data_IF_369059179819
#
_entry.id   IF_369059179819
#
_cell.length_a   1.000
_cell.length_b   1.000
_cell.length_c   1.000
_cell.angle_alpha   90.00
_cell.angle_beta   90.00
_cell.angle_gamma   90.00
#
_symmetry.space_group_name_H-M   'P 1'
#
loop_
_entity.id
_entity.type
_entity.pdbx_description
1 polymer ?
#
# COMPACT_ATOMS: atom_id res chain seq x y z
N UNK A 1 12.82 -17.09 -8.97
CA UNK A 1 13.05 -17.74 -8.26
C UNK A 1 12.68 -17.97 -6.87
N UNK A 2 10.97 -17.96 -7.12
CA UNK A 2 9.61 -17.82 -5.88
C UNK A 2 9.91 -19.51 -5.85
N UNK A 3 9.88 -20.33 -7.09
CA UNK A 3 9.71 -21.65 -6.45
C UNK A 3 10.74 -22.96 -6.30
N UNK A 4 12.04 -21.60 -6.43
CA UNK A 4 13.29 -22.43 -5.72
C UNK A 4 12.77 -22.68 -3.98
N UNK A 5 12.49 -21.77 -3.61
CA UNK A 5 12.10 -21.35 -2.59
C UNK A 5 11.73 -22.73 -1.46
N UNK A 6 10.37 -23.28 -1.74
CA UNK A 6 9.82 -23.97 -0.73
C UNK A 6 10.73 -25.30 -1.21
N UNK A 7 11.46 -25.67 -2.22
CA UNK A 7 12.41 -27.14 -2.59
C UNK A 7 13.49 -26.92 -1.53
N UNK A 8 14.48 -25.68 -1.84
CA UNK A 8 15.43 -25.22 -0.91
C UNK A 8 15.34 -25.41 0.65
N UNK A 9 13.94 -25.07 1.31
CA UNK A 9 13.63 -25.40 2.58
C UNK A 9 13.10 -27.01 3.20
N UNK A 10 12.50 -27.03 2.28
CA UNK A 10 12.66 -28.79 2.40
C UNK A 10 13.73 -29.79 2.54
N UNK A 11 14.70 -29.04 1.36
CA UNK A 11 16.17 -29.78 1.37
C UNK A 11 16.69 -29.45 2.54
N UNK A 12 16.75 -28.28 3.37
CA UNK A 12 17.60 -28.33 4.18
C UNK A 12 16.99 -28.55 5.69
N UNK A 13 15.73 -28.76 5.27
CA UNK A 13 14.90 -29.71 6.68
C UNK A 13 15.11 -30.68 6.78
N UNK A 14 15.14 -31.46 5.72
CA UNK A 14 15.85 -33.19 5.38
C UNK A 14 17.46 -33.45 5.79
N UNK A 15 18.19 -32.37 5.62
CA UNK A 15 19.86 -32.57 5.86
C UNK A 15 19.80 -32.87 7.65
N UNK A 16 19.40 -31.57 8.15
CA UNK A 16 18.98 -31.49 9.83
C UNK A 16 18.23 -32.76 10.23
N UNK A 17 16.98 -33.36 9.52
CA UNK A 17 16.69 -34.12 10.28
C UNK A 17 17.33 -35.78 10.23
N UNK A 18 17.90 -35.35 9.20
CA UNK A 18 19.11 -37.09 8.58
C UNK A 18 20.47 -36.79 9.43
N UNK A 19 20.91 -35.96 9.46
CA UNK A 19 22.14 -35.52 11.20
C UNK A 19 21.50 -36.03 12.30
N UNK A 20 20.69 -35.37 12.56
CA UNK A 20 19.44 -35.75 14.18
C UNK A 20 19.58 -37.11 14.23
N UNK A 21 19.20 -37.97 13.55
CA UNK A 21 18.47 -39.82 13.29
C UNK A 21 20.60 -40.16 13.13
N UNK A 22 21.17 -39.76 13.28
CA UNK A 22 22.64 -40.38 13.13
C UNK A 22 23.48 -39.71 14.37
N UNK A 23 22.89 -39.16 15.29
CA UNK A 23 23.40 -38.85 16.58
C UNK A 23 24.29 -37.46 15.87
N UNK A 24 24.47 -37.22 14.87
CA UNK A 24 25.46 -35.78 14.26
C UNK A 24 25.17 -34.76 15.40
N UNK A 25 25.37 -34.73 16.25
CA UNK A 25 24.35 -33.09 16.73
C UNK A 25 25.12 -31.83 16.10
N UNK A 26 26.39 -31.87 16.17
CA UNK A 26 27.43 -30.84 15.96
C UNK A 26 26.69 -30.32 14.25
N UNK A 27 27.00 -31.53 13.22
CA UNK A 27 26.03 -31.02 11.90
C UNK A 27 24.75 -30.73 11.99
N UNK A 28 23.88 -30.99 13.18
CA UNK A 28 22.40 -30.65 12.90
C UNK A 28 22.52 -29.08 13.51
N UNK A 29 23.27 -28.75 14.63
CA UNK A 29 23.39 -27.03 14.79
C UNK A 29 23.66 -26.66 13.52
N UNK A 30 24.76 -26.75 12.52
CA UNK A 30 25.20 -26.24 11.36
C UNK A 30 23.91 -25.44 10.45
N UNK A 31 23.67 -27.67 10.38
CA UNK A 31 21.82 -26.68 9.13
C UNK A 31 20.93 -26.33 9.82
N UNK A 32 20.73 -26.41 11.37
CA UNK A 32 19.86 -25.38 12.09
C UNK A 32 20.31 -23.92 11.54
N UNK A 33 21.49 -23.08 12.11
CA UNK A 33 21.66 -22.30 11.48
C UNK A 33 21.51 -21.19 10.29
N UNK A 34 22.85 -22.09 9.14
CA UNK A 34 22.27 -22.00 7.87
C UNK A 34 20.93 -21.97 7.52
N UNK A 35 19.75 -22.47 8.19
CA UNK A 35 18.39 -22.28 7.48
C UNK A 35 18.32 -21.41 8.74
N UNK A 36 18.31 -20.73 9.42
CA UNK A 36 18.24 -19.98 10.11
C UNK A 36 18.74 -18.21 9.61
N UNK A 37 19.80 -18.40 9.29
CA UNK A 37 20.54 -17.26 8.25
C UNK A 37 19.80 -17.15 7.29
N UNK A 38 19.71 -17.88 6.52
CA UNK A 38 18.85 -17.90 4.86
C UNK A 38 17.46 -17.58 5.14
N UNK A 39 16.68 -17.65 6.68
CA UNK A 39 14.94 -17.04 6.83
C UNK A 39 15.03 -15.64 7.25
N UNK A 40 16.49 -15.62 7.86
CA UNK A 40 16.70 -13.97 8.36
C UNK A 40 16.67 -13.26 6.68
N UNK A 41 18.13 -13.62 5.96
CA UNK A 41 18.06 -12.74 4.90
C UNK A 41 17.23 -12.63 3.81
N UNK A 42 16.23 -13.59 4.00
CA UNK A 42 15.22 -13.98 3.06
C UNK A 42 14.07 -12.56 3.51
N UNK A 43 13.78 -12.73 5.22
CA UNK A 43 12.73 -11.47 5.47
C UNK A 43 13.66 -10.60 5.18
N UNK A 44 14.84 -9.95 5.28
CA UNK A 44 15.10 -8.45 4.95
C UNK A 44 14.67 -8.61 3.64
N UNK A 45 15.13 -9.95 2.83
CA UNK A 45 14.41 -9.04 1.06
C UNK A 45 13.07 -9.53 1.17
N UNK A 46 12.55 -9.39 1.98
CA UNK A 46 10.70 -9.42 1.74
C UNK A 46 10.48 -7.89 2.49
N UNK A 47 10.80 -7.06 1.21
CA UNK A 47 10.18 -5.62 1.64
C UNK A 47 8.81 -5.19 2.39
N UNK A 48 8.69 -5.44 3.32
CA UNK A 48 7.65 -5.81 4.16
C UNK A 48 5.91 -4.29 3.71
N UNK A 49 5.60 -5.60 3.27
CA UNK A 49 4.28 -4.81 2.51
C UNK A 49 3.65 -4.03 3.02
N UNK A 50 4.09 -2.69 2.68
CA UNK A 50 3.09 -1.62 3.51
C UNK A 50 2.02 -1.06 2.76
N UNK A 51 0.77 -1.26 3.31
CA UNK A 51 -0.40 -1.21 2.56
C UNK A 51 -1.17 0.61 2.88
N UNK A 52 -0.51 0.89 4.46
CA UNK A 52 -0.87 2.37 4.62
C UNK A 52 -0.47 3.30 4.99
N UNK A 53 -0.19 4.48 4.42
CA UNK A 53 0.59 5.53 4.96
C UNK A 53 -0.27 6.39 5.24
N UNK A 54 0.64 7.38 6.53
CA UNK A 54 -0.33 8.70 7.22
C UNK A 54 0.03 9.83 6.54
N UNK A 55 1.19 10.15 6.34
CA UNK A 55 2.02 11.08 6.62
C UNK A 55 3.38 10.95 5.46
N UNK A 56 3.41 11.33 4.46
CA UNK A 56 4.93 11.03 3.35
C UNK A 56 4.87 12.22 2.20
N UNK A 57 5.77 12.91 2.12
CA UNK A 57 6.08 13.20 1.04
C UNK A 57 5.63 12.57 -0.68
N UNK A 58 5.82 13.78 -1.52
CA UNK A 58 6.03 12.53 -2.91
C UNK A 58 6.86 12.30 -3.44
N UNK A 59 8.19 12.42 -2.59
CA UNK A 59 9.14 11.62 -3.12
C UNK A 59 9.21 10.36 -2.05
N UNK A 60 8.67 10.43 -0.81
CA UNK A 60 8.78 9.21 -0.36
C UNK A 60 7.53 8.34 -0.46
N UNK A 61 6.32 8.96 -0.62
CA UNK A 61 5.44 7.85 -1.83
C UNK A 61 6.10 7.06 -3.08
N UNK A 62 6.80 7.66 -3.90
CA UNK A 62 7.46 7.29 -5.40
C UNK A 62 8.36 6.06 -4.64
N UNK A 63 9.47 6.31 -3.84
CA UNK A 63 9.45 5.08 -3.00
C UNK A 63 8.70 3.83 -2.57
N UNK A 64 7.70 4.16 -1.87
CA UNK A 64 6.95 3.51 -1.21
C UNK A 64 6.22 2.54 -2.43
N UNK A 65 6.11 3.32 -3.68
CA UNK A 65 4.87 3.06 -4.47
C UNK A 65 6.18 2.23 -5.35
N UNK A 66 7.42 2.40 -5.71
CA UNK A 66 8.66 1.13 -6.57
C UNK A 66 8.50 -0.30 -5.15
N UNK A 67 8.32 -0.12 -3.81
CA UNK A 67 8.13 -0.88 -3.03
C UNK A 67 6.96 -2.10 -3.25
N UNK A 68 5.48 -1.43 -3.34
CA UNK A 68 4.39 -1.69 -3.14
C UNK A 68 3.68 -1.46 -4.56
N UNK A 69 4.09 -2.28 -5.79
CA UNK A 69 3.07 -2.04 -6.97
C UNK A 69 1.34 -1.83 -7.00
N UNK A 70 1.31 -2.98 -5.89
CA UNK A 70 -0.49 -2.77 -5.19
C UNK A 70 -0.88 -1.58 -5.62
N UNK A 71 -0.10 -0.39 -4.80
CA UNK A 71 -0.60 0.96 -4.73
C UNK A 71 -0.28 0.85 -2.83
N UNK A 72 -0.72 2.18 -2.75
CA UNK A 72 -0.68 2.74 -0.76
C UNK A 72 -2.28 3.32 -0.95
N UNK A 73 -2.90 2.87 0.50
CA UNK A 73 -4.04 4.19 1.01
C UNK A 73 -3.17 5.27 2.12
N UNK A 74 -3.21 6.24 1.55
CA UNK A 74 -2.98 7.32 2.18
C UNK A 74 -4.36 8.03 2.87
N UNK A 75 -4.10 7.56 4.63
CA UNK A 75 -4.83 7.39 5.61
C UNK A 75 -4.54 9.39 6.34
N UNK A 76 -5.36 10.14 5.99
CA UNK A 76 -5.46 11.46 6.45
C UNK A 76 -6.66 11.39 8.06
N UNK A 77 -6.12 12.31 8.54
CA UNK A 77 -7.64 12.56 10.00
C UNK A 77 -8.28 14.02 9.40
N UNK A 78 -7.49 14.97 8.26
CA UNK A 78 -7.88 16.25 8.41
C UNK A 78 -7.58 16.83 6.93
N UNK A 79 -8.27 16.67 5.97
CA UNK A 79 -7.84 16.19 4.35
C UNK A 79 -7.99 18.07 4.03
N UNK A 80 -8.95 18.99 4.96
CA UNK A 80 -9.15 20.17 4.51
C UNK A 80 -7.39 20.86 4.26
N UNK A 81 -6.71 20.57 5.38
CA UNK A 81 -5.14 21.11 5.31
C UNK A 81 -4.30 20.65 4.00
N UNK A 82 -4.76 19.37 3.53
CA UNK A 82 -3.75 18.94 2.83
C UNK A 82 -4.43 19.33 1.34
N UNK A 83 -5.69 19.31 1.26
CA UNK A 83 -6.29 20.41 -0.09
C UNK A 83 -5.59 21.57 -0.24
N UNK A 84 -6.02 22.83 0.99
CA UNK A 84 -5.22 23.75 0.94
C UNK A 84 -3.67 23.95 0.80
N UNK A 85 -2.95 22.95 1.12
CA UNK A 85 -1.35 22.86 0.53
C UNK A 85 -1.52 22.92 -1.05
N UNK A 86 -1.98 21.83 -1.09
CA UNK A 86 -2.15 21.69 -2.88
C UNK A 86 -2.56 23.29 -3.59
N UNK A 87 -2.99 23.94 -3.27
CA UNK A 87 -3.94 25.10 -3.90
C UNK A 87 -3.05 25.87 -3.97
N UNK A 88 -1.47 25.86 -2.99
CA UNK A 88 -0.42 26.90 -2.84
C UNK A 88 0.24 26.75 -4.21
N UNK A 89 1.16 27.76 -4.84
CA UNK A 89 2.06 27.40 -5.84
C UNK A 89 3.10 26.91 -5.58
N UNK A 90 3.60 26.92 -4.71
CA UNK A 90 5.21 25.92 -4.20
C UNK A 90 5.17 24.45 -4.37
N UNK A 91 3.29 23.84 -4.35
CA UNK A 91 2.63 22.51 -4.51
C UNK A 91 2.62 21.93 -5.74
N UNK A 92 2.23 22.87 -6.92
CA UNK A 92 1.80 22.62 -7.96
C UNK A 92 2.54 20.74 -8.74
N UNK A 93 3.71 21.43 -8.63
CA UNK A 93 4.35 19.54 -8.77
C UNK A 93 3.32 18.45 -7.94
N UNK A 94 3.11 18.67 -6.78
CA UNK A 94 2.76 17.59 -6.07
C UNK A 94 1.70 17.29 -6.46
N UNK A 95 0.57 18.59 -6.62
CA UNK A 95 -0.79 18.07 -7.26
C UNK A 95 -0.78 17.55 -8.52
N UNK A 96 0.10 17.97 -9.06
CA UNK A 96 0.30 16.88 -10.45
C UNK A 96 0.63 15.43 -10.55
N UNK A 97 1.26 15.37 -9.35
CA UNK A 97 1.53 13.88 -8.77
C UNK A 97 0.04 12.76 -8.25
N UNK A 98 -0.43 13.80 -7.59
CA UNK A 98 -1.68 13.50 -7.30
C UNK A 98 -2.96 13.12 -7.59
N UNK A 99 -2.87 13.98 -9.03
CA UNK A 99 -3.75 14.22 -10.31
C UNK A 99 -3.75 12.61 -10.87
N UNK A 100 -1.93 12.65 -11.28
CA UNK A 100 -1.39 11.06 -12.19
C UNK A 100 -1.85 9.97 -11.42
N UNK A 101 -1.84 9.94 -10.29
CA UNK A 101 -1.74 8.79 -8.91
C UNK A 101 -3.17 8.15 -9.37
N UNK A 102 -4.31 9.47 -9.12
CA UNK A 102 -5.91 8.90 -9.35
C UNK A 102 -5.80 7.70 -10.62
N UNK A 103 -5.49 7.87 -12.12
CA UNK A 103 -5.62 7.37 -12.91
C UNK A 103 -5.01 5.93 -13.38
N UNK A 104 -4.26 5.96 -12.27
CA UNK A 104 -2.76 4.55 -11.83
C UNK A 104 -2.81 4.10 -13.26
N UNK A 105 -2.64 4.55 -14.46
CA UNK A 105 -1.98 4.18 -15.71
C UNK A 105 -1.00 4.49 -16.43
N UNK A 106 -0.47 5.69 -15.29
CA UNK A 106 0.95 6.34 -15.88
C UNK A 106 2.18 5.99 -15.05
N UNK A 107 2.81 5.75 -15.90
CA UNK A 107 4.70 5.59 -14.87
C UNK A 107 5.11 7.28 -13.96
N UNK A 108 5.69 7.01 -13.38
CA UNK A 108 6.11 8.47 -12.67
C UNK A 108 8.06 8.47 -12.75
N UNK A 109 8.75 8.83 -12.90
CA UNK A 109 9.95 8.76 -13.06
C UNK A 109 9.99 10.12 -11.62
N UNK A 110 10.71 9.78 -10.89
CA UNK A 110 11.36 11.22 -10.32
C UNK A 110 13.05 11.03 -10.14
N UNK A 111 13.57 12.20 -11.10
CA UNK A 111 15.30 12.37 -11.03
C UNK A 111 15.25 13.71 -10.00
N UNK A 112 16.13 13.17 -9.08
CA UNK A 112 17.30 13.82 -8.03
C UNK A 112 18.78 13.38 -8.17
N UNK A 113 19.23 14.89 -8.25
CA UNK A 113 20.65 15.10 -8.24
C UNK A 113 21.39 14.44 -7.08
N UNK A 114 22.67 13.43 -6.96
CA UNK A 114 23.08 12.46 -6.39
C UNK A 114 21.92 11.36 -5.40
N UNK A 115 20.88 11.47 -5.94
CA UNK A 115 20.18 10.33 -5.45
C UNK A 115 19.78 9.39 -6.42
N UNK A 116 19.55 7.97 -6.58
CA UNK A 116 19.22 7.15 -7.02
C UNK A 116 17.83 7.48 -7.82
N UNK A 117 17.70 7.52 -9.44
CA UNK A 117 16.13 7.71 -9.76
C UNK A 117 15.36 6.87 -9.72
N UNK A 118 14.06 7.28 -8.92
CA UNK A 118 13.33 6.22 -8.36
C UNK A 118 12.33 6.04 -9.48
N UNK A 119 11.87 5.05 -10.39
CA UNK A 119 11.07 4.99 -10.96
C UNK A 119 9.73 4.23 -10.76
N UNK A 120 8.71 4.57 -10.95
CA UNK A 120 7.37 3.50 -10.74
C UNK A 120 6.74 3.26 -11.77
N UNK A 121 6.57 1.93 -12.25
CA UNK A 121 5.47 1.51 -13.20
C UNK A 121 4.20 2.05 -13.06
N UNK A 122 3.94 1.77 -11.75
CA UNK A 122 2.36 2.51 -11.82
C UNK A 122 2.01 3.18 -10.20
N UNK A 123 1.33 4.61 -10.58
CA UNK A 123 1.12 5.48 -9.54
C UNK A 123 -0.27 5.15 -8.73
N UNK A 124 -0.11 3.74 -8.34
CA UNK A 124 -1.87 3.37 -7.54
C UNK A 124 -1.81 4.14 -6.17
N UNK A 125 -2.60 5.37 -6.13
CA UNK A 125 -2.70 5.86 -4.71
C UNK A 125 -4.14 6.41 -4.45
N UNK A 126 -4.56 5.48 -3.64
CA UNK A 126 -6.25 5.66 -2.67
C UNK A 126 -5.94 6.74 -1.27
N UNK A 127 -6.72 7.02 -1.31
CA UNK A 127 -6.80 8.59 0.00
C UNK A 127 -8.11 7.94 0.89
N UNK A 128 -8.23 8.24 1.91
CA UNK A 128 -9.57 8.21 3.01
C UNK A 128 -9.23 9.26 3.98
N UNK A 129 -10.13 9.86 4.56
CA UNK A 129 -9.73 11.18 5.51
C UNK A 129 -11.22 12.09 5.29
N UNK A 130 -10.76 12.47 7.05
CA UNK A 130 -12.29 13.36 7.50
C UNK A 130 -12.15 14.70 7.03
N UNK A 131 -12.77 15.31 6.64
CA UNK A 131 -12.91 16.77 5.94
C UNK A 131 -14.32 17.46 7.12
N UNK A 132 -13.85 18.68 7.53
CA UNK A 132 -15.25 19.20 8.06
C UNK A 132 -15.63 20.09 6.87
N UNK A 133 -16.94 19.55 6.97
CA UNK A 133 -18.43 20.19 6.20
C UNK A 133 -18.39 22.00 5.92
N UNK A 134 -17.90 22.83 6.55
CA UNK A 134 -17.46 24.55 6.28
C UNK A 134 -15.73 24.43 5.59
N UNK A 135 -15.17 23.46 5.72
CA UNK A 135 -14.03 23.51 4.93
C UNK A 135 -14.37 22.46 3.28
N UNK A 136 -15.41 22.27 3.28
CA UNK A 136 -15.46 21.18 1.94
C UNK A 136 -16.52 22.42 0.86
N UNK A 137 -17.17 23.29 1.25
CA UNK A 137 -17.81 24.03 1.10
C UNK A 137 -18.21 24.77 -0.19
N UNK A 138 -16.89 25.78 0.53
CA UNK A 138 -16.03 26.70 -0.27
C UNK A 138 -15.44 25.94 -1.66
N UNK A 139 -14.82 24.67 -1.82
CA UNK A 139 -14.46 23.86 -2.53
C UNK A 139 -15.24 23.25 -3.24
N UNK A 140 -16.54 22.98 -3.20
CA UNK A 140 -17.93 22.68 -3.91
C UNK A 140 -18.34 24.01 -4.62
N UNK A 141 -18.54 25.18 -3.98
CA UNK A 141 -18.75 26.00 -4.39
C UNK A 141 -17.86 26.84 -5.46
N UNK A 142 -16.82 26.47 -5.94
CA UNK A 142 -15.37 26.69 -6.75
C UNK A 142 -15.49 25.82 -7.79
N UNK A 143 -15.77 24.79 -7.59
CA UNK A 143 -16.40 24.13 -9.23
C UNK A 143 -17.52 24.28 -9.84
N UNK A 144 -18.19 24.58 -9.15
CA UNK A 144 -19.75 25.22 -9.47
C UNK A 144 -20.00 26.30 -10.56
N UNK A 145 -18.62 27.24 -9.98
CA UNK A 145 -18.24 28.61 -10.41
C UNK A 145 -16.92 28.56 -11.87
N UNK A 146 -16.75 27.23 -11.82
CA UNK A 146 -15.49 27.44 -13.09
C UNK A 146 -14.18 27.40 -12.10
N UNK A 147 -13.95 27.66 -11.26
CA UNK A 147 -12.88 28.17 -10.54
C UNK A 147 -12.20 26.67 -9.76
N UNK A 148 -10.85 26.98 -10.10
CA UNK A 148 -10.00 25.60 -9.67
C UNK A 148 -10.49 24.05 -10.59
N UNK A 149 -10.37 24.47 -11.72
CA UNK A 149 -10.60 23.40 -13.10
C UNK A 149 -9.57 22.61 -13.33
N UNK A 150 -8.67 21.79 -12.29
CA UNK A 150 -7.59 20.86 -12.40
C UNK A 150 -8.03 19.98 -12.21
N UNK A 151 -9.54 19.80 -11.84
CA UNK A 151 -10.19 18.51 -11.52
C UNK A 151 -9.56 17.67 -10.69
N UNK A 152 -8.96 18.15 -9.31
CA UNK A 152 -8.38 17.43 -8.00
C UNK A 152 -9.88 17.52 -7.35
N UNK A 153 -10.53 17.78 -7.02
CA UNK A 153 -11.58 17.55 -5.99
C UNK A 153 -12.69 16.90 -6.63
N UNK A 154 -12.96 16.66 -8.13
CA UNK A 154 -13.68 16.10 -8.30
C UNK A 154 -13.41 14.12 -8.63
N UNK A 155 -11.82 13.81 -8.20
CA UNK A 155 -11.21 13.07 -8.02
C UNK A 155 -11.49 12.11 -6.25
N UNK A 156 -12.35 12.49 -5.77
CA UNK A 156 -13.05 12.50 -4.67
C UNK A 156 -14.47 11.97 -5.15
N UNK A 157 -14.64 10.79 -5.16
CA UNK A 157 -15.78 10.33 -6.01
C UNK A 157 -16.51 9.43 -4.69
N UNK A 158 -16.28 9.54 -3.35
CA UNK A 158 -16.55 9.25 -2.29
C UNK A 158 -17.26 9.92 -1.05
N UNK A 159 -17.78 11.37 -1.07
CA UNK A 159 -17.81 12.13 -0.47
C UNK A 159 -19.19 11.36 0.48
N UNK A 160 -18.76 11.04 1.89
CA UNK A 160 -19.95 10.72 2.60
C UNK A 160 -20.15 12.11 3.62
N UNK A 161 -21.64 12.71 3.52
CA UNK A 161 -21.92 13.85 4.80
C UNK A 161 -22.74 12.58 5.05
N UNK A 162 -22.53 12.20 6.14
CA UNK A 162 -23.79 11.23 7.24
C UNK A 162 -24.78 12.66 7.70
N UNK A 163 -26.50 12.55 7.46
CA UNK A 163 -27.19 13.34 8.44
C UNK A 163 -27.04 12.97 9.74
N UNK A 164 -27.29 13.97 10.37
CA UNK A 164 -27.33 14.03 11.73
C UNK A 164 -28.80 13.34 12.28
N UNK A 165 -28.69 12.04 12.12
CA UNK A 165 -29.59 11.51 12.79
C UNK A 165 -29.32 10.99 14.37
N UNK A 166 -30.26 11.65 15.25
CA UNK A 166 -30.42 11.78 16.75
C UNK A 166 -30.61 10.66 17.16
N UNK A 167 -30.58 9.27 16.47
CA UNK A 167 -31.18 8.17 16.64
C UNK A 167 -29.80 7.34 16.58
N UNK A 168 -28.96 7.66 16.86
CA UNK A 168 -27.53 6.70 16.76
C UNK A 168 -27.98 5.75 17.80
N UNK A 169 -28.14 4.86 18.13
CA UNK A 169 -27.59 3.92 19.32
C UNK A 169 -26.50 3.61 19.27
N UNK A 170 -25.87 3.89 20.08
CA UNK A 170 -24.46 2.72 20.56
C UNK A 170 -24.65 1.67 20.94
N UNK A 171 -24.81 0.78 20.14
CA UNK A 171 -24.93 -1.19 20.21
C UNK A 171 -23.64 -1.64 20.59
N UNK A 172 -23.04 -1.91 21.29
CA UNK A 172 -22.16 -2.84 22.07
C UNK A 172 -22.78 -4.22 21.35
N UNK A 173 -22.51 -4.57 20.30
CA UNK A 173 -22.98 -6.37 19.58
C UNK A 173 -21.46 -6.79 19.74
N UNK A 174 -21.09 -7.71 20.07
CA UNK A 174 -20.03 -8.68 19.04
C UNK A 174 -19.87 -8.62 17.77
N UNK A 175 -18.94 -8.99 17.12
CA UNK A 175 -18.23 -8.53 16.25
C UNK A 175 -19.35 -9.95 15.03
N UNK A 176 -19.85 -10.29 13.98
CA UNK A 176 -20.34 -11.33 13.41
C UNK A 176 -18.98 -12.25 12.70
N UNK A 177 -18.89 -13.52 13.37
CA UNK A 177 -17.96 -13.92 13.04
C UNK A 177 -17.24 -14.43 11.95
N UNK A 178 -18.78 -15.11 11.53
CA UNK A 178 -18.59 -15.32 9.71
C UNK A 178 -18.49 -14.33 9.20
N UNK A 179 -19.04 -13.06 8.70
CA UNK A 179 -18.40 -12.32 8.00
C UNK A 179 -17.32 -11.42 8.01
N UNK A 180 -17.20 -11.16 9.47
CA UNK A 180 -15.20 -11.37 9.49
C UNK A 180 -14.88 -12.55 8.78
N UNK A 181 -14.86 -13.33 8.84
CA UNK A 181 -14.08 -14.99 8.15
C UNK A 181 -14.28 -14.41 6.92
N UNK A 182 -14.99 -14.59 6.51
CA UNK A 182 -15.51 -14.23 4.83
C UNK A 182 -14.82 -12.73 4.37
N UNK A 183 -14.97 -11.69 4.88
CA UNK A 183 -13.85 -10.86 4.84
C UNK A 183 -12.66 -11.13 4.56
N UNK A 184 -11.92 -11.55 5.71
CA UNK A 184 -10.51 -11.72 5.69
C UNK A 184 -10.24 -13.02 4.38
N UNK A 185 -10.96 -14.09 3.90
CA UNK A 185 -10.84 -14.76 3.15
C UNK A 185 -10.68 -13.74 1.65
N UNK A 186 -11.70 -13.04 1.35
CA UNK A 186 -11.44 -12.58 0.32
C UNK A 186 -10.66 -11.37 0.12
N UNK A 187 -10.54 -10.29 1.12
CA UNK A 187 -9.31 -9.70 1.55
C UNK A 187 -7.85 -10.63 1.16
N UNK A 188 -7.72 -11.56 1.70
CA UNK A 188 -6.24 -12.67 1.17
C UNK A 188 -6.61 -12.91 0.08
N UNK A 189 -7.40 -13.41 -0.72
CA UNK A 189 -7.61 -14.07 -1.82
C UNK A 189 -6.87 -12.82 -2.92
N UNK A 190 -6.84 -11.53 -2.83
CA UNK A 190 -6.78 -10.16 -3.43
C UNK A 190 -5.33 -10.03 -3.19
N UNK A 191 -5.04 -10.60 -2.15
CA UNK A 191 -3.49 -9.82 -1.20
C UNK A 191 -2.48 -11.06 -2.06
N UNK A 192 -3.18 -12.69 -2.48
CA UNK A 192 -2.46 -13.47 -2.68
C UNK A 192 -2.51 -13.58 -4.19
N UNK A 193 -2.88 -13.27 -4.83
CA UNK A 193 -2.81 -12.54 -6.39
C UNK A 193 -1.33 -11.99 -6.81
N UNK A 194 -0.35 -13.08 -7.20
CA UNK A 194 0.49 -11.83 -7.58
C UNK A 194 0.18 -10.98 -8.97
N UNK A 195 0.95 -9.89 -8.66
CA UNK A 195 0.58 -8.45 -9.19
C UNK A 195 0.84 -8.83 -10.59
N UNK A 196 2.39 -9.98 -11.10
CA UNK A 196 2.79 -9.84 -11.91
C UNK A 196 2.00 -10.91 -12.84
N UNK A 197 1.27 -12.04 -12.37
CA UNK A 197 1.14 -12.79 -13.47
C UNK A 197 0.09 -12.36 -14.58
N UNK A 198 -0.32 -11.62 -15.10
CA UNK A 198 -0.84 -10.98 -16.37
C UNK A 198 0.36 -10.94 -17.22
N UNK A 199 1.72 -11.10 -16.86
CA UNK A 199 2.23 -10.31 -18.04
C UNK A 199 3.22 -11.38 -18.29
N UNK A 200 2.87 -12.73 -17.37
CA UNK A 200 3.70 -13.97 -18.19
C UNK A 200 2.38 -14.40 -19.27
N UNK A 201 1.54 -14.37 -19.47
CA UNK A 201 0.64 -14.66 -20.55
C UNK A 201 1.11 -13.87 -21.86
N UNK A 202 1.75 -12.75 -21.95
CA UNK A 202 2.40 -12.25 -22.81
C UNK A 202 3.32 -12.52 -24.10
N UNK A 203 4.07 -13.96 -23.71
CA UNK A 203 4.83 -14.77 -24.63
C UNK A 203 4.10 -16.05 -25.13
#
# INVERSE_FOLDING_TARGET
>A
MKLLRPCIKKEGNKKAAKAFKNDDYDATRVFLAELIENEEESNQNDTKQRLIVNDATVEKLGELLKENPRGLLLVRDELSGFLANLERKAYQTDRGFYLQSFNSDQPYTHDHIGRETIHVENTTLSMIGGIQPARITPLIRALHSGKGDDGLIQRFQMIVWPDDTKKCKWVDRDPLKDAYKNYEEVFRSFRDINPWDHLNTRL
#
